data_IF_549623779482
#
_entry.id   IF_549623779482
#
_cell.length_a   1.000
_cell.length_b   1.000
_cell.length_c   1.000
_cell.angle_alpha   90.00
_cell.angle_beta   90.00
_cell.angle_gamma   90.00
#
_symmetry.space_group_name_H-M   'P 1'
#
loop_
_entity.id
_entity.type
_entity.pdbx_description
1 polymer ?
#
# COMPACT_ATOMS: atom_id res chain seq x y z
N UNK A 1 -20.43 -13.84 8.06
CA UNK A 1 -20.86 -13.81 6.83
C UNK A 1 -21.07 -15.22 6.36
N UNK A 2 -21.88 -15.21 5.12
CA UNK A 2 -22.52 -16.35 4.42
C UNK A 2 -21.39 -16.19 3.53
N UNK A 3 -21.25 -17.56 2.54
CA UNK A 3 -20.32 -17.55 1.74
C UNK A 3 -20.80 -16.75 0.23
N UNK A 4 -22.34 -16.57 -0.12
CA UNK A 4 -21.96 -15.39 -1.40
C UNK A 4 -22.11 -14.53 -1.07
N UNK A 5 -22.17 -13.69 0.34
CA UNK A 5 -21.68 -12.66 0.94
C UNK A 5 -19.98 -12.44 0.81
N UNK A 6 -19.08 -13.55 1.19
CA UNK A 6 -17.96 -13.49 1.01
C UNK A 6 -17.55 -13.43 -0.76
N UNK A 7 -17.98 -13.72 -1.68
CA UNK A 7 -18.00 -14.00 -2.78
C UNK A 7 -18.03 -12.77 -3.63
N UNK A 8 -18.93 -11.78 -3.40
CA UNK A 8 -19.01 -10.64 -3.80
C UNK A 8 -17.69 -10.01 -3.45
N UNK A 9 -17.10 -10.18 -2.47
CA UNK A 9 -16.33 -9.39 -1.80
C UNK A 9 -14.99 -9.58 -1.90
N UNK A 10 -14.70 -10.81 -2.92
CA UNK A 10 -13.59 -10.93 -3.66
C UNK A 10 -12.55 -10.22 -4.36
N UNK A 11 -13.32 -9.64 -5.89
CA UNK A 11 -12.66 -8.29 -6.67
C UNK A 11 -12.30 -7.39 -5.33
N UNK A 12 -12.72 -6.78 -4.43
CA UNK A 12 -12.79 -5.62 -3.70
C UNK A 12 -11.61 -6.31 -2.81
N UNK A 13 -11.18 -6.98 -2.00
CA UNK A 13 -10.23 -7.82 -1.17
C UNK A 13 -9.33 -7.76 -2.34
N UNK A 14 -9.02 -8.50 -2.94
CA UNK A 14 -7.61 -8.70 -4.02
C UNK A 14 -7.09 -7.12 -4.59
N UNK A 15 -8.32 -6.52 -4.69
CA UNK A 15 -7.98 -4.92 -4.84
C UNK A 15 -7.26 -4.33 -3.89
N UNK A 16 -7.35 -4.85 -2.65
CA UNK A 16 -7.28 -4.31 -1.55
C UNK A 16 -7.99 -2.37 -1.27
N UNK A 17 -9.10 -2.74 -1.49
CA UNK A 17 -10.30 -1.80 -1.11
C UNK A 17 -11.41 -1.68 -0.41
N UNK A 18 -11.05 -3.10 -0.07
CA UNK A 18 -12.32 -3.52 1.78
C UNK A 18 -11.66 -2.32 2.60
N UNK A 19 -12.98 -2.39 3.26
CA UNK A 19 -12.43 -1.26 4.82
C UNK A 19 -12.02 -2.35 5.42
N UNK A 20 -10.91 -2.33 6.64
CA UNK A 20 -10.38 -3.41 7.75
C UNK A 20 -11.35 -4.22 8.31
N UNK A 21 -12.49 -4.00 8.75
CA UNK A 21 -13.47 -4.21 9.23
C UNK A 21 -13.71 -5.44 8.66
N UNK A 22 -14.25 -4.96 6.79
CA UNK A 22 -14.75 -6.39 6.62
C UNK A 22 -13.66 -7.22 5.96
N UNK A 23 -12.52 -7.13 5.66
CA UNK A 23 -11.49 -7.75 5.39
C UNK A 23 -10.87 -8.70 6.51
N UNK A 24 -11.03 -8.30 7.76
CA UNK A 24 -10.90 -8.90 8.62
C UNK A 24 -12.38 -10.27 9.06
N UNK A 25 -13.39 -10.05 8.51
CA UNK A 25 -14.71 -10.76 8.84
C UNK A 25 -14.28 -11.85 7.32
N UNK A 26 -14.04 -11.39 6.60
CA UNK A 26 -13.39 -12.20 5.20
C UNK A 26 -12.12 -13.21 5.71
N UNK A 27 -11.06 -12.70 6.09
CA UNK A 27 -10.25 -13.81 6.99
C UNK A 27 -10.60 -14.41 7.47
N UNK A 28 -11.54 -14.28 8.44
CA UNK A 28 -12.34 -15.38 9.29
C UNK A 28 -13.18 -16.18 9.02
N UNK A 29 -14.13 -15.99 7.77
CA UNK A 29 -14.52 -16.85 6.79
C UNK A 29 -13.77 -17.60 6.37
N UNK A 30 -12.77 -17.56 5.62
CA UNK A 30 -11.50 -18.42 4.71
C UNK A 30 -11.14 -19.38 5.66
N UNK A 31 -10.78 -19.09 6.82
CA UNK A 31 -10.11 -19.96 7.70
C UNK A 31 -11.03 -21.26 7.90
N UNK A 32 -12.32 -21.05 8.11
CA UNK A 32 -13.33 -21.93 8.56
C UNK A 32 -13.92 -22.62 7.07
N UNK A 33 -14.24 -21.76 5.66
CA UNK A 33 -15.09 -21.95 4.87
C UNK A 33 -13.69 -23.12 3.71
N UNK A 34 -13.92 -24.02 3.48
CA UNK A 34 -13.00 -24.50 2.45
C UNK A 34 -13.09 -24.25 0.96
N UNK A 35 -14.30 -23.93 0.36
CA UNK A 35 -15.02 -23.32 -0.56
C UNK A 35 -14.48 -22.20 -0.80
N UNK A 36 -14.78 -21.54 0.26
CA UNK A 36 -14.42 -19.63 -0.06
C UNK A 36 -13.07 -19.39 -0.26
N UNK A 37 -12.13 -20.47 0.26
CA UNK A 37 -10.73 -20.40 0.69
C UNK A 37 -10.21 -20.58 -0.79
N UNK A 38 -10.98 -21.80 -1.06
CA UNK A 38 -10.17 -22.58 -2.32
C UNK A 38 -10.44 -21.73 -3.96
N UNK A 39 -12.27 -21.25 -3.47
CA UNK A 39 -12.46 -19.89 -4.94
C UNK A 39 -11.26 -18.94 -5.12
N UNK A 40 -10.82 -18.37 -3.61
CA UNK A 40 -10.12 -16.88 -3.47
C UNK A 40 -8.46 -17.28 -4.06
N UNK A 41 -8.37 -18.34 -3.66
CA UNK A 41 -6.88 -19.02 -4.09
C UNK A 41 -6.58 -19.11 -5.56
N UNK A 42 -8.24 -19.60 -6.26
CA UNK A 42 -8.09 -19.91 -7.69
C UNK A 42 -8.20 -18.38 -8.45
N UNK A 43 -8.18 -17.19 -7.52
CA UNK A 43 -8.53 -15.55 -8.04
C UNK A 43 -6.95 -15.32 -8.43
N UNK A 44 -6.57 -15.43 -7.26
CA UNK A 44 -5.16 -15.11 -6.71
C UNK A 44 -4.44 -16.10 -7.54
N UNK A 45 -4.20 -17.11 -7.42
CA UNK A 45 -3.35 -17.58 -8.60
C UNK A 45 -3.50 -17.15 -10.47
N UNK A 46 -4.81 -17.08 -10.68
CA UNK A 46 -4.90 -16.69 -12.57
C UNK A 46 -4.67 -14.81 -12.32
N UNK A 47 -4.99 -13.97 -11.27
CA UNK A 47 -3.87 -12.65 -11.26
C UNK A 47 -2.59 -12.43 -11.19
N UNK A 48 -1.50 -13.71 -10.48
CA UNK A 48 -0.37 -13.84 -10.68
C UNK A 48 -0.31 -14.29 -12.12
N UNK A 49 -0.64 -15.27 -12.83
CA UNK A 49 -0.58 -15.75 -13.84
C UNK A 49 -0.17 -14.65 -14.77
N UNK A 50 -1.82 -14.10 -15.24
CA UNK A 50 -1.68 -12.93 -15.73
C UNK A 50 -0.59 -11.69 -15.56
N UNK A 51 0.16 -11.47 -14.60
CA UNK A 51 0.67 -10.47 -14.26
C UNK A 51 2.17 -10.89 -14.45
N UNK A 52 2.50 -12.45 -14.47
CA UNK A 52 3.49 -12.94 -15.33
C UNK A 52 3.81 -12.78 -16.61
N UNK A 53 2.28 -12.98 -17.42
CA UNK A 53 2.50 -12.98 -18.55
C UNK A 53 3.07 -11.37 -19.95
N UNK A 54 2.81 -10.74 -19.14
CA UNK A 54 3.49 -9.45 -19.55
C UNK A 54 5.28 -9.28 -20.18
N UNK A 55 5.40 -9.09 -21.05
CA UNK A 55 6.18 -8.31 -21.77
C UNK A 55 7.09 -7.43 -20.82
N UNK A 56 8.70 -7.18 -20.63
CA UNK A 56 8.83 -6.34 -20.00
C UNK A 56 8.86 -4.86 -19.84
N UNK A 57 7.57 -4.08 -19.46
CA UNK A 57 7.89 -2.55 -19.96
C UNK A 57 9.32 -2.10 -19.40
N UNK A 58 9.83 -1.12 -20.51
CA UNK A 58 11.18 -1.07 -20.55
C UNK A 58 10.94 0.78 -20.02
N UNK A 59 11.65 0.93 -18.86
CA UNK A 59 11.43 2.46 -18.10
C UNK A 59 12.51 3.18 -18.70
N UNK A 60 12.64 4.17 -18.87
CA UNK A 60 13.40 5.09 -19.03
C UNK A 60 14.63 5.27 -18.17
N UNK A 61 15.72 5.53 -18.54
CA UNK A 61 16.84 5.53 -17.63
C UNK A 61 16.91 6.16 -17.10
N UNK A 62 16.36 7.15 -16.75
CA UNK A 62 16.41 9.10 -16.01
C UNK A 62 15.30 8.42 -15.07
N UNK A 63 14.55 7.32 -15.18
CA UNK A 63 13.05 6.98 -13.99
C UNK A 63 13.32 7.23 -12.68
N UNK A 64 14.63 6.44 -12.40
CA UNK A 64 14.99 6.32 -10.96
C UNK A 64 15.50 7.16 -10.31
N UNK A 65 16.43 8.31 -10.84
CA UNK A 65 16.83 9.31 -10.70
C UNK A 65 15.96 10.08 -10.35
N UNK A 66 15.04 10.65 -11.53
CA UNK A 66 13.32 11.11 -11.00
C UNK A 66 12.47 10.94 -9.93
N UNK A 67 12.40 9.44 -10.06
CA UNK A 67 11.63 9.57 -8.46
C UNK A 67 12.41 9.27 -7.41
N UNK A 68 13.77 9.03 -7.28
CA UNK A 68 14.25 9.56 -6.16
C UNK A 68 14.41 11.07 -5.94
N UNK A 69 14.12 11.84 -6.65
CA UNK A 69 14.37 13.13 -6.61
C UNK A 69 12.82 13.85 -6.06
N UNK A 70 11.68 13.20 -6.53
CA UNK A 70 10.70 13.48 -5.71
C UNK A 70 10.28 12.87 -4.31
N UNK A 71 11.18 12.15 -3.75
CA UNK A 71 10.95 11.42 -2.54
C UNK A 71 11.70 11.83 -1.23
N UNK A 72 12.65 12.57 -2.02
CA UNK A 72 14.07 13.15 -1.10
C UNK A 72 13.51 14.83 -0.82
N UNK A 73 12.24 15.55 -1.55
CA UNK A 73 12.31 16.84 -1.31
C UNK A 73 11.26 16.96 -0.28
N UNK A 74 10.52 15.98 0.02
CA UNK A 74 9.32 16.06 1.27
C UNK A 74 9.74 15.97 2.14
N UNK A 75 11.02 15.45 3.06
CA UNK A 75 11.39 15.25 4.15
C UNK A 75 12.17 16.48 4.62
N UNK A 76 13.27 17.15 3.59
CA UNK A 76 14.35 17.69 3.90
C UNK A 76 13.44 19.54 4.48
N UNK A 77 12.73 19.25 3.87
CA UNK A 77 12.01 20.57 3.71
C UNK A 77 11.28 21.21 5.32
N UNK A 78 10.72 20.12 5.96
CA UNK A 78 10.11 20.32 7.18
C UNK A 78 11.16 20.15 8.27
N UNK A 79 12.38 19.85 8.24
CA UNK A 79 13.53 19.37 9.37
C UNK A 79 14.10 20.80 8.85
N UNK A 80 14.34 21.29 7.64
CA UNK A 80 15.09 22.47 7.51
C UNK A 80 13.92 23.66 8.65
N UNK A 81 12.98 23.57 8.24
CA UNK A 81 11.63 24.60 8.93
C UNK A 81 12.17 25.15 10.21
N UNK A 82 11.89 23.67 10.89
CA UNK A 82 12.11 23.83 12.47
C UNK A 82 13.06 24.09 12.94
N UNK A 83 14.51 23.68 12.17
CA UNK A 83 15.83 23.90 12.75
C UNK A 83 16.37 25.59 12.73
N UNK A 84 15.28 26.14 11.79
CA UNK A 84 15.71 27.68 11.47
C UNK A 84 14.48 28.40 12.56
N UNK A 85 13.59 28.05 13.00
CA UNK A 85 12.94 28.63 14.39
C UNK A 85 13.73 28.51 15.31
N UNK A 86 14.09 27.48 15.61
CA UNK A 86 15.18 26.97 16.93
C UNK A 86 16.57 28.00 17.07
N UNK A 87 16.93 28.46 15.87
CA UNK A 87 18.43 29.09 16.37
C UNK A 87 17.76 30.70 15.94
N UNK A 88 16.13 30.42 15.82
CA UNK A 88 16.24 32.15 15.79
C UNK A 88 15.85 32.35 17.46
N UNK A 89 15.13 31.69 17.82
CA UNK A 89 14.55 31.17 19.35
C UNK A 89 16.01 31.00 20.33
N UNK A 90 17.39 31.74 19.86
CA UNK A 90 18.30 31.17 21.13
C UNK A 90 18.62 32.45 22.17
N UNK A 91 18.82 31.80 23.37
CA UNK A 91 18.62 32.36 25.01
C UNK A 91 19.16 33.80 24.89
N UNK A 92 18.55 34.87 24.52
CA UNK A 92 19.16 36.38 25.11
C UNK A 92 18.78 35.78 26.48
N UNK A 93 19.73 35.04 27.33
CA UNK A 93 19.73 34.90 28.70
C UNK A 93 20.94 35.07 29.58
N UNK A 94 21.98 36.04 28.77
CA UNK A 94 22.72 36.28 29.69
C UNK A 94 23.60 37.77 29.76
N UNK A 95 24.01 37.86 31.28
CA UNK A 95 24.76 39.53 31.33
C UNK A 95 24.22 40.31 31.51
#
# INVERSE_FOLDING_TARGET
MRCEQARQLFDAYLDGELPTALATELGAHRVSCPECRQALALLEVSGHIIASDGDPVSLREDFADRLLGCVGARDVRWIHRVRRTLYIAGPLAAA
#
